data_IF_089552775268
#
_entry.id   IF_089552775268
#
_cell.length_a   1.000
_cell.length_b   1.000
_cell.length_c   1.000
_cell.angle_alpha   90.00
_cell.angle_beta   90.00
_cell.angle_gamma   90.00
#
_symmetry.space_group_name_H-M   'P 1'
#
loop_
_entity.id
_entity.type
_entity.pdbx_description
1 polymer ?
#
# COMPACT_ATOMS: atom_id res chain seq x y z
N UNK A 1 10.30 23.48 9.40
CA UNK A 1 9.29 23.54 8.86
C UNK A 1 8.39 22.51 8.32
N UNK A 2 7.80 22.25 8.04
CA UNK A 2 6.84 20.91 7.69
C UNK A 2 7.12 20.69 6.54
N UNK A 3 7.84 19.34 6.61
CA UNK A 3 8.37 19.22 5.40
C UNK A 3 7.08 18.63 4.58
N UNK A 4 7.36 18.73 3.24
CA UNK A 4 6.34 18.64 1.99
C UNK A 4 5.89 16.63 1.69
N UNK A 5 5.37 16.66 1.86
CA UNK A 5 4.77 15.13 1.36
C UNK A 5 4.32 15.46 -0.02
N UNK A 6 4.28 14.64 -1.48
CA UNK A 6 3.88 14.86 -2.61
C UNK A 6 4.10 13.29 -3.21
N UNK A 7 2.88 13.01 -4.25
CA UNK A 7 2.56 11.92 -4.89
C UNK A 7 2.83 12.47 -6.03
N UNK A 8 3.53 11.59 -7.34
CA UNK A 8 3.52 11.42 -8.59
C UNK A 8 3.08 10.14 -9.01
N UNK A 9 2.64 9.65 -10.26
CA UNK A 9 2.22 8.63 -11.11
C UNK A 9 3.75 8.16 -11.84
N UNK A 10 3.98 6.71 -11.28
CA UNK A 10 5.02 6.39 -11.84
C UNK A 10 5.11 6.12 -13.08
N UNK A 11 6.20 5.76 -13.50
CA UNK A 11 6.94 6.09 -14.97
C UNK A 11 7.95 5.04 -15.07
N UNK A 12 7.94 4.59 -16.60
CA UNK A 12 9.29 3.59 -16.59
C UNK A 12 10.41 3.92 -16.58
N UNK A 13 10.49 5.25 -16.59
CA UNK A 13 12.27 6.23 -16.00
C UNK A 13 12.36 5.59 -14.64
N UNK A 14 11.29 5.51 -13.88
CA UNK A 14 11.26 5.53 -12.50
C UNK A 14 11.89 3.59 -12.17
N UNK A 15 11.42 2.76 -13.14
CA UNK A 15 12.41 1.19 -12.77
C UNK A 15 13.27 0.99 -12.36
N UNK A 16 14.36 1.83 -12.51
CA UNK A 16 15.86 1.82 -12.29
C UNK A 16 15.28 1.90 -10.46
N UNK A 17 15.04 3.19 -9.75
CA UNK A 17 15.26 3.55 -8.98
C UNK A 17 14.18 2.02 -8.01
N UNK A 18 13.28 2.11 -8.37
CA UNK A 18 12.78 0.73 -7.61
C UNK A 18 13.55 -0.54 -7.24
N UNK A 19 14.27 -0.88 -8.48
CA UNK A 19 14.76 -2.12 -8.27
C UNK A 19 16.07 -1.86 -7.41
N UNK A 20 16.67 -0.69 -7.19
CA UNK A 20 17.91 -0.72 -5.80
C UNK A 20 17.18 -0.37 -5.42
N UNK A 21 15.68 0.28 -4.48
CA UNK A 21 15.65 -0.16 -3.29
C UNK A 21 15.02 -1.39 -2.80
N UNK A 22 14.04 -2.43 -3.84
CA UNK A 22 14.19 -3.61 -4.08
C UNK A 22 14.95 -4.59 -3.27
N UNK A 23 16.24 -4.15 -3.72
CA UNK A 23 17.52 -4.89 -3.48
C UNK A 23 18.20 -4.84 -2.08
N UNK A 24 17.09 -3.77 -1.41
CA UNK A 24 17.72 -3.70 0.09
C UNK A 24 17.32 -4.44 1.38
N UNK A 25 17.82 -5.05 2.03
CA UNK A 25 17.28 -6.29 3.09
C UNK A 25 16.19 -6.02 3.62
N UNK A 26 15.32 -4.36 3.67
CA UNK A 26 13.91 -4.10 4.52
C UNK A 26 12.83 -4.35 3.63
N UNK A 27 13.54 -4.31 2.39
CA UNK A 27 12.61 -4.54 1.72
C UNK A 27 12.03 -6.14 1.02
N UNK A 28 12.84 -7.06 1.01
CA UNK A 28 12.89 -7.92 0.82
C UNK A 28 11.93 -8.97 2.66
N UNK A 29 12.50 -8.22 3.73
CA UNK A 29 11.91 -8.86 4.70
C UNK A 29 10.38 -8.82 4.66
N UNK A 30 9.25 -7.94 3.81
CA UNK A 30 7.73 -7.73 3.80
C UNK A 30 7.21 -7.29 2.50
N UNK A 31 7.95 -7.46 1.31
CA UNK A 31 7.98 -8.10 -0.19
C UNK A 31 8.31 -9.56 -0.92
N UNK A 32 7.67 -10.13 -0.71
CA UNK A 32 7.97 -11.98 -0.80
C UNK A 32 8.79 -12.19 -2.12
N UNK A 33 8.40 -11.26 -3.59
CA UNK A 33 8.87 -11.70 -4.71
C UNK A 33 10.55 -11.31 -4.85
N UNK A 34 11.24 -11.70 -5.83
CA UNK A 34 12.26 -11.52 -6.05
C UNK A 34 12.12 -10.46 -7.10
N UNK A 35 13.30 -9.40 -7.44
CA UNK A 35 13.44 -7.82 -7.78
C UNK A 35 13.17 -7.84 -9.64
N UNK A 36 13.46 -9.28 -10.11
CA UNK A 36 12.94 -9.37 -11.67
C UNK A 36 10.96 -9.67 -11.74
N UNK A 37 10.59 -10.45 -11.09
CA UNK A 37 9.52 -10.86 -10.09
C UNK A 37 8.78 -9.54 -10.50
N UNK A 38 9.17 -8.58 -9.36
CA UNK A 38 8.73 -7.46 -9.10
C UNK A 38 8.45 -6.23 -9.92
N UNK A 39 9.35 -6.18 -10.93
CA UNK A 39 9.67 -5.15 -12.31
C UNK A 39 8.82 -5.56 -12.72
N UNK A 40 8.52 -7.34 -13.05
CA UNK A 40 7.81 -7.57 -14.45
C UNK A 40 6.40 -7.31 -14.03
N UNK A 41 5.94 -6.73 -12.48
CA UNK A 41 4.20 -6.88 -12.55
C UNK A 41 4.17 -5.31 -12.60
N UNK A 42 5.25 -4.14 -12.19
CA UNK A 42 5.60 -2.87 -12.76
C UNK A 42 5.53 -2.47 -13.50
N UNK A 43 6.17 -3.39 -14.94
CA UNK A 43 5.99 -3.44 -16.58
C UNK A 43 4.44 -3.85 -16.79
N UNK A 44 3.80 -4.45 -16.06
CA UNK A 44 2.65 -4.84 -16.33
C UNK A 44 1.53 -3.52 -15.90
N UNK A 45 1.51 -3.18 -14.96
CA UNK A 45 1.05 -2.03 -14.33
C UNK A 45 1.05 -0.30 -15.39
N UNK A 46 2.51 -0.86 -15.30
CA UNK A 46 2.73 0.82 -16.31
C UNK A 46 2.05 0.43 -17.86
N UNK A 47 2.22 -0.85 -18.51
CA UNK A 47 1.77 -1.11 -20.00
C UNK A 47 0.32 -1.11 -19.93
N UNK A 48 -0.83 -1.03 -18.71
CA UNK A 48 -2.00 -0.99 -18.66
C UNK A 48 -2.70 -2.53 -19.25
N UNK A 49 -1.70 -3.75 -18.73
CA UNK A 49 -1.94 -4.58 -18.42
C UNK A 49 -2.47 -5.31 -17.32
N UNK A 50 -1.97 -4.40 -16.16
CA UNK A 50 -2.45 -4.72 -14.94
C UNK A 50 -3.56 -3.11 -14.37
N UNK A 51 -4.33 -3.63 -13.48
CA UNK A 51 -5.04 -1.94 -13.39
C UNK A 51 -4.97 -1.51 -12.09
N UNK A 52 -3.84 -2.01 -11.42
CA UNK A 52 -2.84 -1.46 -10.31
C UNK A 52 -2.30 -0.46 -10.89
N UNK A 53 -2.37 0.99 -10.59
CA UNK A 53 -1.96 2.59 -10.68
C UNK A 53 -0.25 2.41 -9.47
N UNK A 54 0.66 2.00 -9.66
CA UNK A 54 1.62 2.80 -8.95
C UNK A 54 2.54 4.24 -8.93
N UNK A 55 2.49 4.81 -7.75
CA UNK A 55 3.44 6.01 -7.38
C UNK A 55 4.27 6.17 -7.04
N UNK A 56 5.00 7.33 -6.63
CA UNK A 56 6.16 7.34 -6.02
C UNK A 56 5.85 8.13 -5.19
N UNK A 57 6.23 8.73 -3.87
CA UNK A 57 6.39 9.68 -3.24
C UNK A 57 7.28 10.32 -2.65
N UNK A 58 7.16 11.89 -2.67
CA UNK A 58 8.43 12.24 -2.32
C UNK A 58 8.38 13.09 -1.27
N UNK A 59 9.49 13.46 -0.24
CA UNK A 59 9.93 13.78 1.18
C UNK A 59 10.79 15.50 0.12
N UNK A 60 10.47 16.65 0.05
CA UNK A 60 11.05 17.58 -0.40
C UNK A 60 11.74 17.35 -1.74
N UNK A 61 10.68 17.12 -2.38
CA UNK A 61 10.95 16.60 -3.77
C UNK A 61 12.20 15.26 -4.35
N UNK A 62 12.32 14.83 -2.94
CA UNK A 62 13.09 13.16 -3.13
C UNK A 62 12.59 12.25 -3.28
N UNK A 63 11.90 11.46 -4.44
CA UNK A 63 11.63 10.04 -3.69
C UNK A 63 12.28 9.46 -2.64
N UNK A 64 11.20 9.13 -2.00
CA UNK A 64 11.82 8.32 -0.77
C UNK A 64 10.88 7.19 -0.22
N UNK A 65 9.65 6.46 -1.35
CA UNK A 65 9.41 5.38 -1.30
C UNK A 65 8.03 5.59 -2.77
N UNK A 66 7.45 4.06 -2.23
CA UNK A 66 6.85 3.92 -3.36
C UNK A 66 5.14 3.53 -2.59
N UNK A 67 3.98 3.65 -3.35
CA UNK A 67 2.54 3.48 -2.68
C UNK A 67 1.94 3.33 -3.70
N UNK A 68 0.75 1.91 -4.02
CA UNK A 68 0.31 1.72 -5.25
C UNK A 68 -1.34 1.31 -4.61
N UNK A 69 -2.48 1.24 -5.36
CA UNK A 69 -3.46 1.39 -5.29
C UNK A 69 -4.07 0.29 -6.12
N UNK A 70 -4.88 -1.13 -5.91
CA UNK A 70 -5.31 -2.10 -6.60
C UNK A 70 -6.87 -1.86 -6.32
N UNK A 71 -7.67 -2.36 -7.13
CA UNK A 71 -9.24 -2.90 -7.08
C UNK A 71 -9.12 -4.10 -6.58
N UNK A 72 -10.00 -4.43 -5.38
CA UNK A 72 -10.72 -5.20 -4.75
C UNK A 72 -10.94 -6.04 -6.31
N UNK A 73 -11.92 -5.84 -6.96
CA UNK A 73 -12.64 -6.75 -7.33
C UNK A 73 -11.93 -7.24 -8.84
N UNK A 74 -10.97 -6.84 -8.60
CA UNK A 74 -9.67 -7.39 -9.81
C UNK A 74 -8.99 -8.75 -9.43
N UNK A 75 -9.21 -8.66 -7.78
CA UNK A 75 -8.04 -9.88 -7.03
C UNK A 75 -9.17 -11.20 -6.72
N UNK A 76 -10.25 -10.81 -6.78
CA UNK A 76 -11.86 -11.87 -7.46
C UNK A 76 -10.89 -13.19 -8.38
N UNK A 77 -9.93 -13.56 -8.68
CA UNK A 77 -8.89 -14.61 -9.74
C UNK A 77 -7.98 -15.10 -9.62
N UNK A 78 -7.80 -16.51 -10.07
CA UNK A 78 -6.90 -16.91 -10.06
C UNK A 78 -5.75 -16.55 -9.95
N UNK A 79 -4.32 -16.37 -9.26
CA UNK A 79 -4.18 -16.94 -8.07
C UNK A 79 -4.14 -16.14 -6.76
N UNK A 80 -4.89 -15.17 -7.14
CA UNK A 80 -5.26 -13.91 -5.91
C UNK A 80 -6.02 -14.41 -5.28
N UNK A 81 -7.34 -15.19 -5.59
CA UNK A 81 -8.65 -15.47 -4.92
C UNK A 81 -7.97 -16.81 -3.93
N UNK A 82 -7.02 -17.38 -4.40
CA UNK A 82 -6.65 -18.54 -3.83
C UNK A 82 -5.69 -17.82 -2.09
N UNK A 83 -5.19 -16.96 -2.37
CA UNK A 83 -4.08 -16.33 -1.54
C UNK A 83 -4.64 -15.33 -0.83
N UNK A 84 -5.91 -14.51 -1.21
CA UNK A 84 -6.22 -13.55 -0.26
C UNK A 84 -7.67 -13.67 -0.43
N UNK A 85 -8.44 -14.75 0.25
CA UNK A 85 -9.85 -15.33 0.34
C UNK A 85 -10.86 -13.70 0.48
N UNK A 86 -10.45 -12.96 1.70
CA UNK A 86 -11.04 -12.16 1.99
C UNK A 86 -11.57 -11.30 1.25
N UNK A 87 -11.25 -11.25 0.13
CA UNK A 87 -11.57 -10.32 -1.31
C UNK A 87 -13.19 -10.39 -1.42
N UNK A 88 -13.63 -11.17 -1.08
CA UNK A 88 -14.82 -11.81 -1.54
C UNK A 88 -15.45 -10.87 -0.19
N UNK A 89 -15.28 -10.40 0.74
CA UNK A 89 -15.74 -9.97 1.80
C UNK A 89 -16.16 -8.40 2.06
N UNK A 90 -15.54 -8.05 0.46
CA UNK A 90 -15.36 -6.30 0.83
C UNK A 90 -16.24 -5.78 -0.50
N UNK A 91 -17.28 -5.02 -0.21
CA UNK A 91 -17.30 -4.44 -1.52
C UNK A 91 -16.78 -4.35 -3.11
N UNK A 92 -17.47 -4.39 -4.24
CA UNK A 92 -17.20 -4.64 -5.68
C UNK A 92 -16.33 -3.32 -5.87
N UNK A 93 -16.21 -2.44 -5.23
CA UNK A 93 -16.14 -0.85 -5.30
C UNK A 93 -14.95 -0.44 -4.08
N UNK A 94 -14.68 -1.32 -3.40
CA UNK A 94 -13.39 -1.29 -2.73
C UNK A 94 -11.58 -1.39 -2.69
N UNK A 95 -11.16 -0.90 -2.52
CA UNK A 95 -9.50 -0.96 -3.17
C UNK A 95 -8.60 -0.97 -1.90
N UNK A 96 -7.55 -1.64 -2.74
CA UNK A 96 -6.61 -2.07 -1.65
C UNK A 96 -5.35 -1.13 -2.07
N UNK A 97 -4.66 -0.74 -0.90
CA UNK A 97 -3.21 0.15 -0.92
C UNK A 97 -1.76 -0.84 -0.60
N UNK A 98 -0.57 -0.72 -1.07
CA UNK A 98 0.46 -1.24 -0.42
C UNK A 98 1.09 -0.06 -0.45
N UNK A 99 2.35 0.06 0.92
CA UNK A 99 3.23 0.97 0.61
C UNK A 99 4.56 0.55 0.84
N UNK A 100 5.88 1.09 0.55
CA UNK A 100 7.53 0.61 0.90
C UNK A 100 7.79 2.24 0.71
N UNK A 101 8.90 1.89 1.85
CA UNK A 101 9.86 3.03 1.91
C UNK A 101 10.79 2.81 1.25
N UNK A 102 11.00 3.69 0.53
CA UNK A 102 12.38 3.04 -0.55
C UNK A 102 14.01 3.29 0.15
N UNK A 103 14.51 4.53 0.57
CA UNK A 103 16.01 4.30 1.65
C UNK A 103 15.67 3.99 2.70
N UNK A 104 16.42 2.67 3.32
CA UNK A 104 16.48 2.58 4.71
C UNK A 104 16.68 3.72 5.28
N UNK A 105 17.32 4.70 5.80
CA UNK A 105 17.75 6.23 6.37
C UNK A 105 16.22 6.71 6.65
N UNK A 106 15.22 6.48 5.39
CA UNK A 106 13.95 7.45 6.08
C UNK A 106 13.04 6.07 6.74
N UNK A 107 13.17 5.17 7.31
CA UNK A 107 12.13 4.71 8.03
C UNK A 107 12.20 4.74 9.27
N UNK A 108 11.33 5.07 10.23
CA UNK A 108 10.52 5.42 11.38
C UNK A 108 10.33 7.02 11.76
N UNK A 109 10.78 7.60 10.62
CA UNK A 109 10.60 8.85 10.74
C UNK A 109 9.24 9.59 10.26
N UNK A 110 7.81 8.68 10.41
CA UNK A 110 6.22 9.14 10.22
C UNK A 110 5.85 9.51 8.88
N UNK A 111 7.54 9.32 7.78
CA UNK A 111 6.76 9.35 6.26
C UNK A 111 6.08 8.55 5.79
N UNK A 112 5.82 7.15 5.91
CA UNK A 112 4.79 6.09 5.77
C UNK A 112 3.22 6.74 5.88
N UNK A 113 3.38 6.90 7.29
CA UNK A 113 2.35 7.29 7.66
C UNK A 113 1.40 8.87 7.57
N UNK A 114 2.37 9.71 6.70
CA UNK A 114 1.83 10.68 6.11
C UNK A 114 1.84 10.69 4.70
N UNK A 115 2.64 10.02 4.29
CA UNK A 115 2.13 9.60 2.74
C UNK A 115 1.04 8.85 2.02
N UNK A 116 1.02 7.46 2.94
CA UNK A 116 -0.71 7.17 2.93
C UNK A 116 -1.86 7.47 3.63
N UNK A 117 -1.53 9.19 4.24
CA UNK A 117 -2.69 9.79 4.69
C UNK A 117 -2.95 10.64 3.31
N UNK A 118 -2.04 10.99 2.76
CA UNK A 118 -1.93 11.93 1.68
C UNK A 118 -2.84 11.24 0.29
N UNK A 119 -2.15 9.97 0.28
CA UNK A 119 -2.72 9.14 -0.71
C UNK A 119 -4.47 8.97 -0.66
N UNK A 120 -4.73 8.04 0.85
CA UNK A 120 -5.76 8.12 0.81
C UNK A 120 -6.83 9.06 0.58
N UNK A 121 -6.48 10.62 1.06
CA UNK A 121 -7.50 12.04 0.88
C UNK A 121 -7.12 11.95 -1.00
N UNK A 122 -6.67 11.69 -1.47
CA UNK A 122 -6.43 11.76 -3.16
C UNK A 122 -7.72 10.45 -3.58
N UNK A 123 -7.44 9.41 -2.90
CA UNK A 123 -8.38 8.02 -3.32
C UNK A 123 -9.81 8.68 -2.92
N UNK A 124 -9.98 9.16 -2.01
CA UNK A 124 -11.23 10.00 -0.79
C UNK A 124 -12.16 10.82 -2.39
N UNK A 125 -10.63 11.82 -2.47
CA UNK A 125 -11.11 12.94 -3.88
C UNK A 125 -12.06 11.94 -5.37
N UNK A 126 -10.94 11.38 -5.27
CA UNK A 126 -11.48 10.32 -6.88
C UNK A 126 -13.02 9.46 -6.45
N UNK A 127 -13.64 9.39 -5.25
CA UNK A 127 -14.85 8.71 -4.90
C UNK A 127 -14.79 7.60 -4.00
N UNK A 128 -13.29 7.16 -3.93
CA UNK A 128 -13.18 5.44 -3.30
C UNK A 128 -13.93 5.53 -1.51
N UNK A 129 -14.82 4.95 -1.40
CA UNK A 129 -15.21 4.82 -0.24
C UNK A 129 -14.82 3.71 0.70
N UNK A 130 -14.51 2.41 0.47
CA UNK A 130 -13.82 1.71 0.82
C UNK A 130 -12.14 1.42 0.74
N UNK A 131 -11.52 1.86 1.98
CA UNK A 131 -9.83 1.89 1.01
C UNK A 131 -9.32 0.68 2.82
N UNK A 132 -8.39 -0.42 2.05
CA UNK A 132 -8.16 -1.23 2.69
C UNK A 132 -6.28 -1.62 2.92
N UNK A 133 -5.97 -2.08 3.73
CA UNK A 133 -4.73 -2.39 3.97
C UNK A 133 -3.85 -4.08 4.64
N UNK A 134 -3.39 -4.79 3.87
CA UNK A 134 -3.40 -5.80 4.83
C UNK A 134 -1.97 -6.24 5.23
N UNK A 135 -1.65 -5.50 6.12
CA UNK A 135 0.15 -5.82 6.50
C UNK A 135 0.05 -7.17 7.38
N UNK A 136 1.55 -7.54 6.88
CA UNK A 136 1.80 -8.97 7.56
C UNK A 136 1.62 -8.58 9.38
N UNK A 137 1.24 -9.40 9.89
CA UNK A 137 0.49 -9.23 11.44
C UNK A 137 1.99 -9.07 12.36
N UNK A 138 2.95 -9.65 12.05
CA UNK A 138 4.35 -9.61 12.38
C UNK A 138 4.85 -7.89 12.45
N UNK A 139 4.60 -7.00 11.09
CA UNK A 139 5.23 -5.99 10.79
C UNK A 139 4.95 -4.46 11.73
N UNK A 140 5.11 -4.89 13.24
CA UNK A 140 4.24 -3.86 14.22
C UNK A 140 4.55 -2.42 14.07
N UNK A 141 5.63 -2.19 12.90
CA UNK A 141 6.10 -0.86 12.45
C UNK A 141 4.95 -0.29 11.38
N UNK A 142 4.83 -1.14 10.73
CA UNK A 142 3.73 -0.95 9.63
C UNK A 142 2.22 -0.63 9.70
N UNK A 143 2.03 -1.58 11.06
CA UNK A 143 0.76 -1.59 11.60
C UNK A 143 0.39 0.12 12.75
N UNK A 144 1.04 0.38 12.87
CA UNK A 144 1.30 1.74 13.91
C UNK A 144 1.66 3.16 12.87
N UNK A 145 2.23 2.69 11.89
CA UNK A 145 1.91 3.83 10.55
C UNK A 145 0.96 3.78 10.36
N UNK A 146 0.06 2.96 9.71
CA UNK A 146 -1.02 2.52 9.45
C UNK A 146 -2.15 3.32 10.17
N UNK A 147 -2.21 2.42 11.62
CA UNK A 147 -3.32 3.18 12.68
C UNK A 147 -2.71 4.86 12.89
N UNK A 148 -1.69 5.31 12.81
CA UNK A 148 -1.54 6.69 12.58
C UNK A 148 -2.37 7.35 11.44
N UNK A 149 -2.38 6.77 10.29
CA UNK A 149 -2.97 7.23 9.26
C UNK A 149 -4.58 7.14 9.50
N UNK A 150 -5.22 6.52 10.01
CA UNK A 150 -6.55 6.54 10.31
C UNK A 150 -7.20 4.63 10.04
N UNK A 151 -6.83 4.36 9.55
CA UNK A 151 -6.33 2.78 9.24
C UNK A 151 -6.86 1.91 10.87
N UNK A 152 -7.71 1.04 10.53
CA UNK A 152 -7.80 -0.27 12.27
C UNK A 152 -8.45 -1.46 11.40
N UNK A 153 -8.29 -2.51 12.16
CA UNK A 153 -8.95 -4.04 12.31
C UNK A 153 -9.69 -3.82 11.58
N UNK A 154 -10.60 -4.83 10.85
CA UNK A 154 -12.02 -5.02 10.46
C UNK A 154 -12.68 -6.17 11.65
N UNK A 155 -13.62 -5.55 12.67
CA UNK A 155 -13.47 -6.76 13.69
C UNK A 155 -14.04 -7.56 13.19
N UNK A 156 -15.24 -7.73 11.71
CA UNK A 156 -15.82 -8.98 11.53
C UNK A 156 -14.92 -10.36 10.90
N UNK A 157 -13.55 -9.81 10.44
CA UNK A 157 -12.79 -10.67 9.27
C UNK A 157 -11.17 -10.99 10.89
N UNK A 158 -11.82 -10.32 11.70
CA UNK A 158 -10.16 -10.94 12.82
C UNK A 158 -10.45 -12.27 12.57
N UNK A 159 -8.32 -13.09 12.34
CA UNK A 159 -9.01 -14.24 12.46
C UNK A 159 -9.18 -15.06 11.04
N UNK A 160 -9.88 -14.24 10.12
CA UNK A 160 -10.46 -15.16 9.07
C UNK A 160 -9.30 -14.74 7.26
N UNK A 161 -8.81 -13.95 7.78
CA UNK A 161 -7.26 -13.21 6.89
C UNK A 161 -6.42 -13.88 7.43
N UNK A 162 -5.78 -15.06 6.73
CA UNK A 162 -4.71 -15.76 6.88
C UNK A 162 -3.44 -14.76 6.24
N UNK A 163 -2.09 -15.23 6.82
CA UNK A 163 -1.55 -14.06 7.10
C UNK A 163 -1.24 -12.60 6.52
N UNK A 164 -2.14 -12.06 7.04
CA UNK A 164 -2.35 -10.53 7.42
C UNK A 164 -3.32 -9.62 8.31
N UNK A 165 -3.22 -8.90 8.58
CA UNK A 165 -4.16 -7.94 9.37
C UNK A 165 -5.06 -6.97 8.55
N UNK A 166 -6.07 -7.48 8.17
CA UNK A 166 -6.88 -6.54 7.16
C UNK A 166 -7.32 -5.15 7.76
N UNK A 167 -6.82 -4.28 7.48
CA UNK A 167 -7.56 -3.16 8.22
C UNK A 167 -8.23 -1.81 6.73
N UNK A 168 -9.24 -1.04 7.50
CA UNK A 168 -10.11 -0.19 7.05
C UNK A 168 -9.52 1.22 7.32
N UNK A 169 -9.49 1.81 6.55
CA UNK A 169 -9.32 3.33 6.27
C UNK A 169 -10.80 3.91 6.98
N UNK A 170 -11.08 4.63 8.11
CA UNK A 170 -12.17 5.58 8.88
C UNK A 170 -11.58 7.06 8.39
N UNK A 171 -12.61 8.01 8.28
CA UNK A 171 -12.17 9.41 8.27
C UNK A 171 -12.31 10.11 9.76
N UNK A 172 -13.51 9.29 10.82
CA UNK A 172 -13.03 9.66 12.23
C UNK A 172 -12.63 8.86 12.96
N UNK A 173 -12.10 9.08 14.22
CA UNK A 173 -12.26 7.95 15.30
C UNK A 173 -13.15 7.46 15.46
N UNK A 174 -12.86 5.93 15.39
CA UNK A 174 -14.41 4.54 15.87
C UNK A 174 -14.65 5.59 17.44
N UNK A 175 -15.70 6.10 17.96
CA UNK A 175 -15.80 6.32 19.19
C UNK A 175 -15.58 5.46 19.96
N UNK A 176 -15.31 5.40 20.72
CA UNK A 176 -14.49 4.46 21.49
C UNK A 176 -16.01 4.15 22.69
N UNK A 177 -16.20 3.13 21.95
CA UNK A 177 -17.49 2.03 22.69
C UNK A 177 -17.38 1.33 23.81
#
# INVERSE_FOLDING_TARGET
>A
MKQDITLAPMTAADLPLLAGWMAQPHWHEWWAADVETELGYLRDMLGGRDSTRPFLFSLDGRPVGYIQVWRVADARVEPWLTEAPWVMDLPDDAVGVDLSIGPAGSLSQDIGSRALAAFVSMLRAEGYRTIVIDPDPANARAIRAYEKAGFRPIPLLRGRTPGCLLMQHHDRPLADG
#
